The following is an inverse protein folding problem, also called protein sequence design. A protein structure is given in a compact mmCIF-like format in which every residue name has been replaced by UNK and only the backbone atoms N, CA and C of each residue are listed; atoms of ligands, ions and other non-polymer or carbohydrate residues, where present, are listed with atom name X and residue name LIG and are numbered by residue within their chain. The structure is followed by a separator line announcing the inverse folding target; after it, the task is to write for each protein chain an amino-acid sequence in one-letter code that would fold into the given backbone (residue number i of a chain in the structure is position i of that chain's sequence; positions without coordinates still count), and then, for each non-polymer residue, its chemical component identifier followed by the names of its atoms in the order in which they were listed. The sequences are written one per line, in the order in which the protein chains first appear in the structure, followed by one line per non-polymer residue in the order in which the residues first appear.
data_IF_659363089036
#
_entry.id   IF_659363089036
#
_cell.length_a   1.000
_cell.length_b   1.000
_cell.length_c   1.000
_cell.angle_alpha   90.00
_cell.angle_beta   90.00
_cell.angle_gamma   90.00
#
_symmetry.space_group_name_H-M   'P 1'
#
loop_
_entity.id
_entity.type
_entity.pdbx_description
1 polymer ?
#
# COMPACT_ATOMS: atom_id res chain seq x y z
N UNK A 1 0.42 -6.97 26.38
CA UNK A 1 1.19 -7.11 24.95
C UNK A 1 0.11 -6.17 23.64
N UNK A 2 0.93 -5.13 23.17
CA UNK A 2 -0.06 -4.48 22.01
C UNK A 2 0.20 -5.47 20.96
N UNK A 3 -1.30 -5.12 20.10
CA UNK A 3 -1.07 -5.94 18.59
C UNK A 3 -0.33 -5.45 17.77
N UNK A 4 -0.11 -6.09 17.12
CA UNK A 4 1.39 -5.97 15.69
C UNK A 4 0.54 -5.17 14.45
N UNK A 5 0.83 -4.26 13.86
CA UNK A 5 0.32 -3.98 12.15
C UNK A 5 1.77 -4.08 11.82
N UNK A 6 1.57 -4.94 10.64
CA UNK A 6 2.35 -4.53 9.52
C UNK A 6 2.56 -3.62 7.97
N UNK A 7 2.99 -3.16 7.61
CA UNK A 7 2.57 -1.96 6.88
C UNK A 7 3.56 -2.23 5.71
N UNK A 8 2.91 -2.44 4.18
CA UNK A 8 4.00 -2.73 3.26
C UNK A 8 3.43 -1.51 2.41
N UNK A 9 4.46 -1.14 1.45
CA UNK A 9 4.59 0.12 0.26
C UNK A 9 6.00 -0.09 -0.33
N UNK A 10 6.13 0.16 -1.68
CA UNK A 10 6.81 0.23 -2.77
C UNK A 10 8.23 1.35 -1.90
N UNK A 11 7.76 2.41 -1.73
CA UNK A 11 9.06 3.76 -1.72
C UNK A 11 8.65 3.94 0.27
N UNK A 12 9.58 3.95 1.03
CA UNK A 12 9.75 5.07 2.30
C UNK A 12 10.90 5.62 1.93
N UNK A 13 12.03 5.01 1.98
CA UNK A 13 13.34 5.19 1.39
C UNK A 13 13.90 4.72 -0.34
N UNK A 14 14.44 5.41 -0.73
CA UNK A 14 14.95 4.74 -2.11
C UNK A 14 15.30 3.39 -2.05
N UNK A 15 15.27 2.68 -3.01
CA UNK A 15 15.71 1.22 -3.04
C UNK A 15 17.07 1.35 -2.26
N UNK A 16 18.33 1.49 -1.92
CA UNK A 16 19.49 1.71 -2.04
C UNK A 16 19.22 2.21 -0.32
N UNK A 17 18.97 3.03 0.21
CA UNK A 17 18.36 3.63 1.62
C UNK A 17 19.07 4.65 2.02
N UNK A 18 19.74 5.60 1.00
CA UNK A 18 20.09 6.31 1.07
C UNK A 18 19.57 7.56 1.47
N UNK A 19 18.30 7.68 0.56
CA UNK A 19 17.39 8.93 0.65
C UNK A 19 16.38 8.47 1.23
N UNK A 20 15.60 9.47 1.78
CA UNK A 20 14.23 9.45 2.40
C UNK A 20 12.93 10.31 1.53
N UNK A 21 12.21 9.55 0.92
CA UNK A 21 11.14 10.27 -0.36
C UNK A 21 10.36 10.88 0.30
N UNK A 22 10.24 12.08 -0.17
CA UNK A 22 9.25 13.41 0.77
C UNK A 22 8.51 13.51 -0.48
N UNK A 23 7.25 13.02 0.09
CA UNK A 23 5.97 12.81 -1.09
C UNK A 23 4.63 13.07 0.22
N UNK A 24 3.44 13.47 -0.20
CA UNK A 24 2.30 13.45 0.36
C UNK A 24 1.72 12.14 1.21
N UNK A 25 2.16 10.94 0.33
CA UNK A 25 1.95 9.51 0.89
C UNK A 25 3.20 8.89 1.73
N UNK A 26 4.57 9.70 1.60
CA UNK A 26 5.13 9.34 3.09
C UNK A 26 4.96 9.85 3.73
N UNK A 27 4.49 11.21 4.23
CA UNK A 27 4.29 12.01 5.15
C UNK A 27 2.72 11.58 6.05
N UNK A 28 1.97 11.37 4.75
CA UNK A 28 0.41 10.52 5.24
C UNK A 28 0.96 9.33 6.61
N UNK A 29 2.37 8.09 5.40
CA UNK A 29 2.92 7.35 6.53
C UNK A 29 3.21 7.47 7.51
N UNK A 30 3.98 8.66 7.54
CA UNK A 30 4.75 8.93 9.17
C UNK A 30 3.41 9.09 10.28
N UNK A 31 2.48 9.90 9.82
CA UNK A 31 1.47 10.62 11.19
C UNK A 31 0.43 9.39 11.24
N UNK A 32 -0.19 8.32 9.97
CA UNK A 32 -0.64 6.83 10.38
C UNK A 32 0.21 6.18 11.62
N UNK A 33 1.88 5.91 11.49
CA UNK A 33 2.39 5.06 12.44
C UNK A 33 2.48 5.69 13.43
N UNK A 34 2.25 7.47 13.93
CA UNK A 34 2.24 7.97 15.38
C UNK A 34 0.68 7.57 15.88
N UNK A 35 -0.54 7.77 15.12
CA UNK A 35 -1.44 7.38 15.34
C UNK A 35 -1.66 5.87 15.86
N UNK A 36 -1.16 4.87 15.27
CA UNK A 36 -1.46 3.22 15.69
C UNK A 36 -0.57 3.41 16.64
N UNK A 37 0.94 4.15 16.87
CA UNK A 37 1.56 4.02 18.26
C UNK A 37 0.84 4.18 19.32
N UNK A 38 0.39 5.71 19.28
CA UNK A 38 -0.80 6.34 20.30
C UNK A 38 -2.44 5.23 20.74
N UNK A 39 -2.30 4.97 19.55
CA UNK A 39 -3.31 3.35 19.90
C UNK A 39 -2.92 2.24 20.96
N UNK A 40 -1.74 2.41 20.89
CA UNK A 40 -0.81 1.49 21.36
C UNK A 40 -0.35 0.10 20.60
N UNK A 41 -0.52 0.38 19.75
CA UNK A 41 -0.18 -0.90 18.70
C UNK A 41 1.34 -1.06 18.19
N UNK A 42 2.22 -2.20 18.01
CA UNK A 42 3.11 -2.08 17.32
C UNK A 42 3.21 -1.89 15.88
N UNK A 43 4.38 -1.15 15.33
CA UNK A 43 4.33 -1.40 14.15
C UNK A 43 5.53 -1.38 13.61
N UNK A 44 5.54 -2.29 12.40
CA UNK A 44 6.79 -2.35 11.41
C UNK A 44 6.17 -2.37 10.11
N UNK A 45 7.48 -1.90 9.28
CA UNK A 45 6.98 -1.71 8.05
C UNK A 45 8.18 -2.46 7.09
N UNK A 46 7.44 -2.93 5.70
CA UNK A 46 8.19 -3.65 4.62
C UNK A 46 7.83 -2.71 3.18
N UNK A 47 9.53 -2.36 2.82
CA UNK A 47 9.44 -2.11 1.31
C UNK A 47 10.43 -2.68 0.29
N UNK A 48 10.72 -2.05 -1.13
CA UNK A 48 11.27 -2.78 -2.17
C UNK A 48 12.60 -1.73 -1.16
N UNK A 49 14.06 -3.09 -1.34
CA UNK A 49 15.03 -2.96 -1.35
C UNK A 49 16.13 -4.14 -0.99
N UNK A 50 17.18 -3.92 -0.99
CA UNK A 50 18.06 -5.00 -0.46
C UNK A 50 19.35 -4.50 0.40
N UNK A 51 19.01 -5.16 1.64
CA UNK A 51 20.25 -5.55 2.63
C UNK A 51 20.68 -4.72 3.61
N UNK A 52 19.50 -3.37 3.51
CA UNK A 52 19.30 -2.54 4.87
C UNK A 52 18.41 -2.53 5.63
N UNK A 53 18.29 -2.28 6.76
CA UNK A 53 17.21 -1.97 7.72
C UNK A 53 17.28 -0.55 8.43
N UNK A 54 15.89 0.00 8.71
CA UNK A 54 16.36 1.42 9.07
C UNK A 54 15.11 1.21 10.33
N UNK A 55 15.01 2.61 10.78
CA UNK A 55 14.27 3.36 11.78
C UNK A 55 13.41 3.91 11.59
N UNK A 56 12.13 4.43 11.11
CA UNK A 56 11.31 5.34 10.43
C UNK A 56 10.50 6.47 11.78
N UNK A 57 10.78 6.13 12.69
CA UNK A 57 10.04 6.69 14.20
C UNK A 57 11.03 5.89 15.19
N UNK A 58 10.89 6.63 16.27
CA UNK A 58 11.51 5.95 17.81
C UNK A 58 10.92 4.35 17.34
N UNK A 59 12.17 2.92 17.82
CA UNK A 59 11.69 1.80 17.75
C UNK A 59 10.32 1.14 16.47
N UNK A 60 10.32 2.07 15.52
CA UNK A 60 9.60 1.56 14.32
C UNK A 60 10.42 0.69 13.32
N UNK A 61 10.64 0.03 12.95
CA UNK A 61 11.51 -0.50 12.18
C UNK A 61 10.75 -0.67 10.63
N UNK A 62 11.54 -0.28 9.72
CA UNK A 62 11.39 -0.97 8.14
C UNK A 62 12.30 -1.90 7.57
N UNK A 63 12.13 -3.06 6.77
CA UNK A 63 12.72 -3.91 6.46
C UNK A 63 12.88 -3.91 5.06
N UNK A 64 13.25 -4.38 4.33
CA UNK A 64 13.82 -4.48 2.92
C UNK A 64 13.48 -5.57 2.23
N UNK A 65 12.67 -5.57 1.26
CA UNK A 65 12.21 -7.17 0.39
C UNK A 65 13.24 -6.54 -1.17
N UNK A 66 14.13 -7.59 -1.01
CA UNK A 66 14.98 -8.06 -2.53
C UNK A 66 14.55 -8.05 -3.51
N UNK A 67 13.25 -7.53 -3.97
CA UNK A 67 12.71 -7.77 -5.27
C UNK A 67 11.60 -6.71 -5.90
N UNK A 68 12.13 -6.36 -7.14
CA UNK A 68 11.78 -5.28 -7.91
C UNK A 68 10.85 -5.37 -9.04
N UNK A 69 10.81 -6.62 -9.32
CA UNK A 69 9.67 -7.24 -10.59
C UNK A 69 8.69 -6.37 -10.61
N UNK A 70 8.30 -5.69 -11.39
CA UNK A 70 6.83 -4.77 -11.40
C UNK A 70 5.94 -5.47 -12.53
N UNK A 71 5.76 -6.90 -12.05
CA UNK A 71 4.83 -7.09 -13.11
C UNK A 71 3.53 -6.78 -13.09
N UNK A 72 2.91 -6.15 -14.27
CA UNK A 72 1.78 -5.29 -14.21
C UNK A 72 1.76 -4.21 -13.81
N UNK A 73 2.97 -3.54 -12.57
CA UNK A 73 2.52 -2.22 -12.03
C UNK A 73 2.12 -3.04 -10.65
N UNK A 74 2.36 -4.50 -10.13
CA UNK A 74 1.37 -5.04 -8.77
C UNK A 74 2.48 -5.70 -8.29
N UNK A 75 3.40 -5.31 -8.47
CA UNK A 75 4.84 -6.38 -7.53
C UNK A 75 4.70 -7.97 -6.88
N UNK A 76 3.63 -8.62 -7.74
CA UNK A 76 3.30 -9.44 -6.87
C UNK A 76 4.40 -10.67 -6.03
N UNK A 77 5.41 -10.85 -6.39
CA UNK A 77 6.75 -11.33 -5.64
C UNK A 77 7.14 -10.69 -4.43
N UNK A 78 6.90 -9.26 -4.27
CA UNK A 78 7.31 -8.39 -3.06
C UNK A 78 5.98 -8.49 -2.09
N UNK A 79 4.51 -8.70 -2.73
CA UNK A 79 3.17 -8.91 -1.80
C UNK A 79 3.33 -10.27 -1.14
N UNK A 80 4.43 -11.23 -2.03
CA UNK A 80 4.25 -12.97 -1.44
C UNK A 80 5.67 -12.59 -0.34
N UNK A 81 6.51 -12.57 -0.63
CA UNK A 81 7.32 -12.16 0.65
C UNK A 81 7.42 -10.86 1.70
N UNK A 82 6.02 -10.31 1.71
CA UNK A 82 5.72 -9.71 2.87
C UNK A 82 4.16 -10.17 3.31
N UNK A 83 3.79 -11.28 2.80
CA UNK A 83 2.53 -12.27 2.97
C UNK A 83 3.41 -13.11 3.86
N UNK A 84 4.17 -13.85 3.73
CA UNK A 84 5.11 -14.87 4.57
C UNK A 84 5.76 -14.39 5.97
N UNK A 85 6.30 -13.32 5.88
CA UNK A 85 7.14 -12.50 6.80
C UNK A 85 5.64 -11.70 7.78
N UNK A 86 4.49 -10.79 7.31
CA UNK A 86 3.19 -11.08 8.16
C UNK A 86 2.71 -11.45 8.75
N UNK A 87 2.61 -12.64 8.47
CA UNK A 87 1.87 -14.11 8.93
C UNK A 87 1.61 -14.29 10.53
N UNK A 88 2.77 -13.24 11.29
CA UNK A 88 2.48 -13.12 12.58
C UNK A 88 2.06 -11.73 13.30
N UNK A 89 1.80 -11.03 12.22
CA UNK A 89 0.78 -9.55 12.67
C UNK A 89 -0.45 -9.72 12.82
N UNK A 90 -0.90 -8.64 13.73
CA UNK A 90 -2.15 -9.15 14.05
C UNK A 90 -3.19 -8.25 13.01
N UNK A 91 -2.73 -7.41 12.22
CA UNK A 91 -3.56 -6.76 11.29
C UNK A 91 -2.38 -5.95 10.22
N UNK A 92 -2.93 -5.98 8.76
CA UNK A 92 -1.60 -5.86 7.70
C UNK A 92 -2.16 -4.66 6.92
N UNK A 93 -1.71 -3.62 6.75
CA UNK A 93 -2.04 -2.45 5.77
C UNK A 93 -1.32 -2.33 4.55
N UNK A 94 -1.43 -2.61 3.31
CA UNK A 94 -1.47 -1.86 1.92
C UNK A 94 -1.19 -1.05 1.85
N UNK A 95 -0.05 -0.08 2.10
CA UNK A 95 -0.21 1.03 1.93
C UNK A 95 -0.01 2.18 0.37
N UNK A 96 -0.21 0.63 -0.63
CA UNK A 96 -0.49 0.81 -2.18
C UNK A 96 -1.45 -0.21 -2.60
N UNK A 97 -2.64 0.25 -2.67
CA UNK A 97 -3.76 -0.97 -2.94
C UNK A 97 -3.27 -2.22 -3.81
N UNK A 98 -2.41 -1.74 -5.41
CA UNK A 98 -2.07 -2.90 -6.23
C UNK A 98 -1.04 -4.07 -5.12
N UNK A 99 -0.45 -3.44 -4.00
CA UNK A 99 0.64 -4.28 -3.37
C UNK A 99 -0.46 -5.67 -2.27
N UNK A 100 -1.51 -5.36 -2.46
CA UNK A 100 -2.40 -6.69 -1.97
C UNK A 100 -2.81 -7.76 -2.77
N UNK A 101 -2.24 -7.18 -4.28
CA UNK A 101 -2.29 -8.60 -5.35
C UNK A 101 -0.89 -9.44 -5.31
N UNK A 102 -0.86 -10.93 -5.01
CA UNK A 102 -1.95 -11.61 -5.48
C UNK A 102 -3.14 -11.89 -4.00
N UNK A 103 -2.49 -12.26 -3.13
CA UNK A 103 -2.68 -12.23 -1.75
C UNK A 103 -3.09 -11.18 -0.72
N UNK A 104 -4.23 -11.15 -0.14
CA UNK A 104 -4.02 -10.07 1.20
C UNK A 104 -4.41 -10.67 1.95
N UNK A 105 -3.56 -10.21 3.51
CA UNK A 105 -3.97 -10.96 4.90
C UNK A 105 -5.30 -10.81 5.25
N UNK A 106 -5.86 -11.78 5.66
CA UNK A 106 -7.17 -11.79 6.31
C UNK A 106 -7.70 -10.45 6.46
N UNK A 107 -6.84 -10.25 7.81
CA UNK A 107 -7.42 -8.59 8.77
C UNK A 107 -6.50 -7.78 8.39
N UNK A 108 -7.11 -7.44 7.15
CA UNK A 108 -5.93 -6.22 6.51
C UNK A 108 -6.96 -5.02 5.79
N UNK A 109 -6.08 -4.04 5.92
CA UNK A 109 -6.58 -2.95 4.66
C UNK A 109 -6.03 -2.57 3.80
N UNK A 110 -6.33 -2.05 2.62
CA UNK A 110 -5.58 -1.56 1.36
C UNK A 110 -5.96 0.34 1.71
N UNK A 111 -4.70 0.96 1.19
CA UNK A 111 -4.99 2.44 1.04
C UNK A 111 -4.12 2.92 -0.28
N UNK A 112 -5.59 3.66 -0.83
CA UNK A 112 -5.68 4.14 -1.93
C UNK A 112 -4.98 5.94 -1.89
N UNK A 113 -4.01 6.59 -2.58
CA UNK A 113 -3.71 7.74 -2.85
C UNK A 113 -3.97 8.43 -3.65
N UNK A 114 -4.91 7.64 -4.70
CA UNK A 114 -5.22 8.51 -6.31
C UNK A 114 -5.10 7.55 -7.41
N UNK A 115 -5.87 7.86 -8.44
CA UNK A 115 -5.62 7.19 -9.18
C UNK A 115 -4.29 7.56 -9.84
N UNK A 116 -3.12 6.60 -10.24
CA UNK A 116 -2.14 6.70 -10.68
C UNK A 116 -2.06 6.44 -11.87
N UNK A 117 -3.28 5.69 -12.93
CA UNK A 117 -2.84 5.15 -14.10
C UNK A 117 -3.50 5.68 -15.08
N UNK A 118 -3.74 7.53 -14.49
CA UNK A 118 -4.33 8.30 -15.41
C UNK A 118 -3.16 9.26 -16.50
N UNK A 119 -2.56 9.16 -15.98
CA UNK A 119 -1.35 9.72 -16.53
C UNK A 119 -1.06 9.01 -17.84
N UNK A 120 -0.19 10.22 -19.24
CA UNK A 120 -0.38 9.72 -20.14
C UNK A 120 0.93 8.41 -21.21
N UNK A 121 1.14 8.02 -19.51
CA UNK A 121 2.49 6.82 -19.97
C UNK A 121 2.51 5.77 -19.39
N UNK A 122 0.85 5.66 -18.62
CA UNK A 122 0.61 4.42 -18.33
C UNK A 122 0.32 3.51 -19.27
N UNK A 123 -0.89 3.71 -20.25
CA UNK A 123 -0.91 3.04 -21.37
C UNK A 123 0.34 2.10 -21.84
N UNK A 124 1.53 3.27 -22.31
CA UNK A 124 2.83 2.57 -22.89
C UNK A 124 3.12 1.48 -21.98
N UNK A 125 3.18 1.45 -20.61
CA UNK A 125 3.24 0.36 -19.80
C UNK A 125 2.30 -0.88 -20.10
N UNK A 126 1.53 -0.52 -20.31
CA UNK A 126 0.39 -1.63 -20.95
C UNK A 126 -0.25 -1.93 -22.41
N UNK A 127 1.41 -1.96 -23.07
CA UNK A 127 0.92 -2.17 -24.69
C UNK A 127 -0.53 -2.58 -24.96
N UNK A 128 -0.33 -3.67 -24.68
CA UNK A 128 -1.89 -4.70 -25.60
C UNK A 128 -2.69 -4.38 -24.92
N UNK A 129 -3.82 -4.78 -25.03
CA UNK A 129 -5.67 -4.80 -24.54
C UNK A 129 -5.30 -5.94 -23.49
N UNK A 130 -4.88 -6.97 -23.63
CA UNK A 130 -4.54 -8.12 -23.17
C UNK A 130 -3.90 -7.61 -21.96
N UNK A 131 -2.69 -6.86 -22.05
CA UNK A 131 -2.44 -6.96 -20.62
C UNK A 131 -2.59 -5.42 -20.01
N UNK A 132 -3.92 -4.56 -20.16
CA UNK A 132 -4.29 -3.56 -19.82
C UNK A 132 -5.97 -4.60 -18.89
N UNK A 133 -6.35 -5.44 -19.65
CA UNK A 133 -7.21 -6.80 -18.94
C UNK A 133 -6.76 -7.19 -17.87
N UNK A 134 -5.41 -7.76 -18.34
CA UNK A 134 -4.72 -8.36 -16.58
C UNK A 134 -4.70 -7.25 -15.70
N UNK A 135 -3.29 -6.32 -15.76
CA UNK A 135 -3.96 -5.06 -14.74
C UNK A 135 -5.17 -4.74 -13.92
N UNK A 136 -6.37 -4.50 -15.05
CA UNK A 136 -7.78 -4.44 -14.25
C UNK A 136 -8.21 -5.92 -13.33
N UNK A 137 -7.84 -6.89 -14.09
CA UNK A 137 -7.93 -8.22 -13.30
C UNK A 137 -6.99 -8.01 -11.45
N UNK A 138 -6.02 -7.53 -11.87
CA UNK A 138 -5.05 -7.34 -10.77
C UNK A 138 -5.91 -6.85 -9.68
N UNK A 139 -6.03 -5.35 -10.25
CA UNK A 139 -6.58 -4.92 -9.54
C UNK A 139 -7.64 -4.70 -8.96
N UNK A 140 -8.80 -5.30 -9.52
CA UNK A 140 -10.09 -5.59 -8.74
C UNK A 140 -9.90 -7.27 -7.58
N UNK A 141 -8.84 -7.62 -8.10
CA UNK A 141 -8.11 -8.87 -6.61
C UNK A 141 -7.78 -8.20 -5.83
N UNK A 142 -6.47 -7.16 -5.86
CA UNK A 142 -6.39 -6.35 -4.70
C UNK A 142 -7.78 -5.86 -3.89
N UNK A 143 -8.45 -4.94 -4.58
CA UNK A 143 -8.92 -4.61 -4.43
C UNK A 143 -10.41 -5.39 -3.24
N UNK A 144 -11.14 -6.50 -3.86
CA UNK A 144 -11.51 -7.53 -3.30
C UNK A 144 -10.92 -8.33 -1.95
N UNK A 145 -9.85 -8.25 -2.20
CA UNK A 145 -9.00 -9.49 -1.06
C UNK A 145 -9.21 -8.84 0.16
N UNK A 146 -8.94 -7.42 0.34
CA UNK A 146 -8.60 -6.57 1.53
C UNK A 146 -9.88 -6.66 2.09
N UNK A 147 -10.39 -6.20 3.93
CA UNK A 147 -11.47 -6.01 4.20
C UNK A 147 -12.10 -4.60 3.93
N UNK A 148 -11.43 -3.87 3.86
CA UNK A 148 -11.82 -2.51 3.74
C UNK A 148 -10.21 -1.78 2.62
N UNK A 149 -11.16 -0.93 1.58
CA UNK A 149 -9.82 0.24 1.22
C UNK A 149 -10.31 1.37 1.46
N UNK A 150 -9.59 1.63 1.94
CA UNK A 150 -9.70 3.30 2.90
C UNK A 150 -9.10 4.36 1.33
N UNK A 151 -9.94 5.64 1.02
CA UNK A 151 -9.16 6.07 -0.20
C UNK A 151 -8.84 7.22 0.35
N UNK A 152 -8.16 8.43 -0.17
CA UNK A 152 -7.78 10.12 0.72
C UNK A 152 -8.81 10.77 -0.07
N UNK A 153 -9.35 10.47 -1.52
CA UNK A 153 -10.31 11.36 -2.31
C UNK A 153 -11.66 10.73 -2.72
N UNK A 154 -11.97 11.22 -3.03
CA UNK A 154 -13.52 10.69 -3.96
C UNK A 154 -13.73 10.27 -5.45
N UNK A 155 -12.55 10.57 -5.87
CA UNK A 155 -12.33 10.27 -7.36
C UNK A 155 -11.63 8.58 -7.75
N UNK A 156 -10.71 7.99 -6.79
CA UNK A 156 -10.65 6.69 -6.60
C UNK A 156 -12.21 6.03 -6.92
N UNK A 157 -12.93 6.25 -5.46
CA UNK A 157 -14.05 5.73 -4.86
C UNK A 157 -14.81 5.52 -6.41
N UNK A 158 -15.74 6.47 -6.83
CA UNK A 158 -15.82 6.88 -8.14
C UNK A 158 -15.57 5.81 -9.50
N UNK A 159 -14.41 6.35 -10.13
CA UNK A 159 -14.00 5.49 -10.80
C UNK A 159 -14.38 3.84 -10.21
N UNK A 160 -13.70 3.21 -8.80
CA UNK A 160 -14.34 2.12 -9.06
C UNK A 160 -15.43 1.24 -9.42
N UNK A 161 -16.22 2.63 -8.21
CA UNK A 161 -17.95 2.33 -8.26
C UNK A 161 -18.40 2.09 -10.16
N UNK A 162 -17.38 3.04 -10.55
CA UNK A 162 -17.85 3.00 -11.77
C UNK A 162 -17.61 1.86 -13.03
N UNK A 163 -16.48 0.97 -12.22
CA UNK A 163 -15.86 0.15 -13.42
C UNK A 163 -16.36 -1.00 -12.67
N UNK A 164 -16.24 -1.26 -11.32
CA UNK A 164 -17.00 -2.54 -11.00
C UNK A 164 -17.75 -2.27 -10.22
N UNK A 165 -19.16 -2.46 -10.40
CA UNK A 165 -20.60 -1.97 -9.21
C UNK A 165 -20.23 -3.68 -8.52
N UNK A 166 -20.32 -3.31 -7.35
CA UNK A 166 -20.14 -4.37 -6.29
C UNK A 166 -19.52 -4.29 -5.37
N UNK A 167 -18.19 -3.64 -5.49
CA UNK A 167 -17.16 -3.29 -4.72
C UNK A 167 -17.34 -1.78 -3.62
N UNK A 168 -18.32 -1.26 -3.41
CA UNK A 168 -19.01 -0.64 -3.04
C UNK A 168 -18.74 -0.36 -1.58
N UNK A 169 -19.47 -1.22 -1.07
CA UNK A 169 -19.33 -1.74 0.30
C UNK A 169 -17.68 -1.65 0.85
N UNK A 170 -16.58 -2.42 0.24
CA UNK A 170 -15.13 -2.52 0.53
C UNK A 170 -14.56 -0.84 0.75
N UNK A 171 -15.48 0.16 0.15
CA UNK A 171 -14.67 1.70 0.05
C UNK A 171 -15.12 2.30 1.28
N UNK A 172 -14.44 2.95 2.18
CA UNK A 172 -14.45 3.46 2.85
C UNK A 172 -13.43 5.15 2.29
N UNK A 173 -13.90 6.30 2.65
CA UNK A 173 -13.36 7.97 2.66
C UNK A 173 -13.15 8.12 3.21
N UNK A 174 -11.40 8.50 3.78
CA UNK A 174 -10.94 8.82 4.96
C UNK A 174 -10.03 10.22 4.26
N UNK A 175 -10.30 11.46 4.46
CA UNK A 175 -9.52 12.47 3.98
C UNK A 175 -8.19 12.42 4.84
N UNK A 176 -7.26 12.74 3.14
CA UNK A 176 -5.89 12.97 3.73
C UNK A 176 -5.59 14.57 4.70
N UNK A 177 -4.72 14.37 5.64
CA UNK A 177 -4.85 15.94 6.32
C UNK A 177 -3.14 16.31 6.54
N UNK A 178 -3.05 17.63 7.02
CA UNK A 178 -1.73 17.84 7.63
C UNK A 178 -2.01 18.95 8.55
N UNK A 179 -0.73 18.32 9.33
CA UNK A 179 -0.67 19.55 10.58
C UNK A 179 -0.31 20.65 10.49
N UNK A 180 -0.99 21.71 11.01
CA UNK A 180 -1.13 22.81 10.77
C UNK A 180 -0.36 23.50 12.10
N UNK A 181 0.36 22.80 12.61
CA UNK A 181 1.34 23.32 13.82
C UNK A 181 0.59 24.09 14.89
N UNK A 182 -0.22 24.30 15.18
CA UNK A 182 -0.82 24.74 16.20
C UNK A 182 -0.58 24.27 17.86
#
# INVERSE_FOLDING_TARGET
MGKKVGILTTNFFSPDGTRMVYGGAERYGLELTKLLLELGYEVVWWQIGSGWEKEILPGVKIYTIPETKNEFMTFPNVNQHFYEQAVEMDYAIYFVTFLAYPQALEKSISISHGIFWDFPGFDRQLATEADRKEWLRRLHIALSGVQKVVSVDTNTINWINATWPGLYHKLEYIPNFVDLGN
#
